data_IF_105413110906
#
_entry.id   IF_105413110906
#
_cell.length_a   1.000
_cell.length_b   1.000
_cell.length_c   1.000
_cell.angle_alpha   90.00
_cell.angle_beta   90.00
_cell.angle_gamma   90.00
#
_symmetry.space_group_name_H-M   'P 1'
#
loop_
_entity.id
_entity.type
_entity.pdbx_description
1 polymer ?
#
# COMPACT_ATOMS: atom_id res chain seq x y z
N UNK A 1 16.53 1.28 -7.27
CA UNK A 1 15.97 0.48 -7.71
C UNK A 1 16.70 -0.62 -8.47
N UNK A 2 18.26 -0.96 -9.37
CA UNK A 2 19.11 -1.04 -9.49
C UNK A 2 19.45 -2.40 -9.04
N UNK A 3 20.48 -1.67 -7.31
CA UNK A 3 20.58 -2.10 -6.07
C UNK A 3 19.40 -3.19 -5.79
N UNK A 4 18.21 -2.89 -5.32
CA UNK A 4 17.33 -3.67 -5.01
C UNK A 4 16.93 -4.77 -5.52
N UNK A 5 16.50 -4.57 -7.03
CA UNK A 5 15.76 -5.37 -7.69
C UNK A 5 16.95 -6.87 -8.79
N UNK A 6 17.94 -5.77 -9.02
CA UNK A 6 18.96 -6.72 -9.60
C UNK A 6 19.62 -7.69 -9.09
N UNK A 7 20.61 -6.99 -7.61
CA UNK A 7 21.31 -7.54 -7.41
C UNK A 7 21.09 -8.11 -6.23
N UNK A 8 20.04 -7.15 -5.56
CA UNK A 8 19.32 -8.67 -3.72
C UNK A 8 17.79 -9.17 -4.04
N UNK A 9 17.77 -9.20 -5.77
CA UNK A 9 16.50 -9.79 -5.87
C UNK A 9 15.79 -9.80 -5.15
N UNK A 10 15.11 -8.35 -5.10
CA UNK A 10 13.73 -7.78 -4.14
C UNK A 10 12.85 -7.80 -5.13
N UNK A 11 11.69 -8.22 -5.45
CA UNK A 11 10.64 -7.67 -6.47
C UNK A 11 9.84 -6.54 -5.99
N UNK A 12 10.56 -6.02 -5.23
CA UNK A 12 9.81 -4.33 -4.74
C UNK A 12 9.83 -3.45 -5.71
N UNK A 13 10.54 -2.98 -6.76
CA UNK A 13 10.22 -2.27 -8.07
C UNK A 13 9.17 -3.41 -8.83
N UNK A 14 8.50 -4.11 -8.92
CA UNK A 14 7.49 -4.74 -9.53
C UNK A 14 6.44 -4.02 -8.99
N UNK A 15 5.83 -4.49 -7.81
CA UNK A 15 5.22 -3.78 -6.82
C UNK A 15 4.60 -2.64 -6.69
N UNK A 16 5.98 -1.99 -6.79
CA UNK A 16 5.62 -0.10 -6.57
C UNK A 16 5.67 -0.23 -8.12
N UNK A 17 5.97 -0.42 -8.75
CA UNK A 17 5.83 0.47 -9.98
C UNK A 17 4.47 0.08 -11.02
N UNK A 18 3.51 -1.18 -10.57
CA UNK A 18 2.29 -1.34 -10.72
C UNK A 18 1.59 -0.37 -9.81
N UNK A 19 2.10 0.10 -8.67
CA UNK A 19 1.10 0.92 -7.56
C UNK A 19 1.08 2.33 -8.37
N UNK A 20 3.03 3.08 -8.89
CA UNK A 20 2.44 3.74 -9.86
C UNK A 20 1.23 4.00 -10.94
N UNK A 21 1.84 2.90 -11.83
CA UNK A 21 0.87 2.75 -12.74
C UNK A 21 -0.66 3.47 -12.69
N UNK A 22 -0.94 2.16 -11.37
CA UNK A 22 -2.22 2.14 -11.11
C UNK A 22 -2.88 3.88 -10.36
N UNK A 23 -2.03 4.59 -9.73
CA UNK A 23 -2.36 6.50 -9.98
C UNK A 23 -2.34 6.46 -10.71
N UNK A 24 -1.57 6.55 -12.27
CA UNK A 24 -1.45 7.26 -13.13
C UNK A 24 -2.34 6.67 -13.78
N UNK A 25 -2.95 5.51 -14.28
CA UNK A 25 -4.14 5.52 -14.74
C UNK A 25 -5.60 5.55 -14.49
N UNK A 26 -5.95 5.63 -13.04
CA UNK A 26 -6.76 6.53 -13.00
C UNK A 26 -6.98 7.90 -12.79
N UNK A 27 -5.83 8.30 -12.93
CA UNK A 27 -5.42 9.83 -13.55
C UNK A 27 -5.96 9.93 -14.81
N UNK A 28 -5.50 9.50 -15.16
CA UNK A 28 -5.44 9.41 -17.15
C UNK A 28 -6.70 9.05 -17.52
N UNK A 29 -7.71 8.90 -16.49
CA UNK A 29 -9.27 8.19 -16.95
C UNK A 29 -9.65 7.09 -16.94
N UNK A 30 -8.97 6.19 -16.75
CA UNK A 30 -8.65 4.54 -16.95
C UNK A 30 -8.66 3.95 -15.43
N UNK A 31 -9.82 4.24 -14.62
CA UNK A 31 -9.95 4.02 -13.44
C UNK A 31 -10.18 2.02 -13.13
N UNK A 32 -9.92 1.41 -14.47
CA UNK A 32 -10.39 -0.31 -14.21
C UNK A 32 -9.21 -0.85 -14.32
N UNK A 33 -8.68 -0.28 -15.38
CA UNK A 33 -7.15 -0.34 -15.28
C UNK A 33 -6.24 -0.14 -14.25
N UNK A 34 -6.83 0.60 -13.39
CA UNK A 34 -6.00 0.92 -12.18
C UNK A 34 -5.75 0.41 -11.04
N UNK A 35 -7.76 -0.04 -11.15
CA UNK A 35 -7.84 -0.75 -9.67
C UNK A 35 -6.91 -2.18 -10.17
N UNK A 36 -7.15 -2.93 -11.56
CA UNK A 36 -6.51 -4.05 -12.10
C UNK A 36 -4.94 -3.88 -11.35
N UNK A 37 -3.92 -3.01 -11.99
CA UNK A 37 -2.83 -2.52 -11.60
C UNK A 37 -2.87 -2.61 -10.09
N UNK A 38 -3.35 -2.03 -8.91
CA UNK A 38 -2.86 -2.12 -7.63
C UNK A 38 -3.59 -3.59 -7.14
N UNK A 39 -4.35 -4.30 -7.95
CA UNK A 39 -4.74 -5.67 -7.64
C UNK A 39 -3.69 -6.45 -7.71
N UNK A 40 -3.00 -6.68 -9.09
CA UNK A 40 -1.66 -7.06 -9.30
C UNK A 40 -0.24 -6.62 -8.47
N UNK A 41 0.14 -5.51 -8.11
CA UNK A 41 0.65 -5.03 -7.04
C UNK A 41 0.56 -6.05 -5.74
N UNK A 42 -1.01 -5.85 -5.16
CA UNK A 42 -1.10 -6.45 -3.89
C UNK A 42 -0.76 -7.68 -4.45
N UNK A 43 -1.11 -8.44 -5.30
CA UNK A 43 -0.89 -9.77 -5.44
C UNK A 43 0.96 -10.56 -5.55
N UNK A 44 1.63 -9.41 -6.00
CA UNK A 44 3.16 -9.46 -5.59
C UNK A 44 3.56 -9.22 -4.38
N UNK A 45 2.97 -8.34 -4.11
CA UNK A 45 3.69 -7.66 -2.41
C UNK A 45 2.86 -7.42 -1.84
N UNK A 46 2.53 -7.78 -0.38
CA UNK A 46 1.51 -7.25 0.70
C UNK A 46 1.34 -5.44 1.08
N UNK A 47 3.11 -4.95 0.57
CA UNK A 47 3.36 -3.63 0.85
C UNK A 47 2.37 -2.57 0.16
N UNK A 48 1.53 -3.49 -1.15
CA UNK A 48 1.12 -2.34 -1.71
C UNK A 48 -0.38 -1.91 -1.47
N UNK A 49 -0.71 -2.82 -0.21
CA UNK A 49 -1.54 -1.88 1.12
C UNK A 49 -1.39 -0.71 1.46
N UNK A 50 0.53 0.14 1.41
CA UNK A 50 0.70 1.22 1.91
C UNK A 50 -0.30 2.11 0.95
N UNK A 51 -0.14 1.99 -0.56
CA UNK A 51 -0.62 3.32 -1.42
C UNK A 51 -2.09 2.76 -1.21
N UNK A 52 -2.80 1.82 -1.38
CA UNK A 52 -4.32 1.59 -1.29
C UNK A 52 -4.96 2.53 -1.01
N UNK A 53 -4.48 3.23 0.51
CA UNK A 53 -6.07 4.45 0.70
C UNK A 53 -5.79 5.33 0.20
N UNK A 54 -5.09 5.65 -0.82
CA UNK A 54 -5.61 6.66 -2.30
C UNK A 54 -6.84 6.36 -2.84
N UNK A 55 -7.14 5.38 -3.03
CA UNK A 55 -8.69 4.60 -3.84
C UNK A 55 -9.09 5.16 -3.11
N UNK A 56 -9.60 5.45 -1.79
CA UNK A 56 -10.32 5.97 -1.16
C UNK A 56 -10.61 7.40 -1.39
N UNK A 57 -9.60 8.10 -1.45
CA UNK A 57 -9.52 9.93 -2.01
C UNK A 57 -10.36 9.62 -3.33
N UNK A 58 -9.57 8.84 -4.29
CA UNK A 58 -10.15 8.74 -5.85
C UNK A 58 -11.32 8.39 -6.11
N UNK A 59 -12.14 7.99 -4.98
CA UNK A 59 -13.88 7.53 -4.97
C UNK A 59 -14.37 8.99 -4.41
N UNK A 60 -13.66 9.03 -3.37
CA UNK A 60 -14.39 10.91 -2.88
C UNK A 60 -14.27 12.14 -3.64
N UNK A 61 -13.49 11.76 -4.76
CA UNK A 61 -13.00 12.82 -6.12
C UNK A 61 -13.88 12.40 -7.03
N UNK A 62 -14.39 11.04 -7.06
CA UNK A 62 -15.51 10.49 -8.00
C UNK A 62 -14.40 10.47 -9.01
N UNK A 63 -13.32 10.00 -9.31
CA UNK A 63 -12.10 9.37 -9.97
C UNK A 63 -12.55 8.00 -10.68
N UNK A 64 -13.07 7.55 -9.05
CA UNK A 64 -13.13 5.91 -9.06
C UNK A 64 -14.76 5.53 -8.70
N UNK A 65 -15.30 4.68 -9.19
CA UNK A 65 -17.10 4.40 -8.88
C UNK A 65 -16.68 2.85 -8.10
N UNK A 66 -17.29 3.30 -6.87
CA UNK A 66 -17.44 1.86 -5.89
C UNK A 66 -17.50 0.24 -6.97
N UNK A 67 -18.25 0.29 -7.57
CA UNK A 67 -18.52 -1.09 -8.86
C UNK A 67 -16.70 -1.46 -9.00
N UNK A 68 -16.46 -0.19 -9.44
CA UNK A 68 -14.73 -0.70 -9.82
C UNK A 68 -13.96 -1.64 -8.21
N UNK A 69 -14.51 -1.15 -7.61
CA UNK A 69 -13.67 -2.01 -6.25
C UNK A 69 -13.88 -3.66 -6.57
N UNK A 70 -14.69 -4.20 -6.80
CA UNK A 70 -15.40 -6.03 -7.13
C UNK A 70 -14.04 -6.36 -7.92
N UNK A 71 -13.65 -5.48 -8.85
CA UNK A 71 -12.27 -6.06 -9.82
C UNK A 71 -11.04 -6.36 -8.94
N UNK A 72 -10.71 -5.53 -8.13
CA UNK A 72 -9.67 -5.94 -7.24
C UNK A 72 -9.71 -7.24 -6.60
N UNK A 73 -10.76 -8.34 -5.66
CA UNK A 73 -10.83 -9.52 -5.14
C UNK A 73 -10.83 -10.23 -6.80
N UNK A 74 -11.50 -10.15 -7.50
CA UNK A 74 -11.52 -11.01 -9.26
C UNK A 74 -9.78 -10.74 -9.55
N UNK A 75 -8.60 -9.48 -9.91
CA UNK A 75 -7.50 -9.62 -10.39
C UNK A 75 -6.84 -10.56 -8.96
N UNK A 76 -6.79 -10.35 -7.96
CA UNK A 76 -5.90 -11.17 -6.97
C UNK A 76 -6.10 -12.52 -7.22
N UNK A 77 -8.08 -13.75 -7.64
CA UNK A 77 -8.48 -14.51 -7.99
C UNK A 77 -7.21 -15.19 -9.41
N UNK A 78 -7.04 -13.95 -10.20
CA UNK A 78 -6.54 -14.23 -11.49
C UNK A 78 -5.10 -14.44 -11.67
N UNK A 79 -4.59 -13.72 -10.26
CA UNK A 79 -3.28 -13.49 -10.00
C UNK A 79 -2.64 -14.80 -9.71
N UNK A 80 -3.70 -15.39 -8.93
CA UNK A 80 -3.44 -16.99 -8.09
C UNK A 80 -3.09 -17.49 -8.73
N UNK A 81 -4.12 -17.61 -10.02
CA UNK A 81 -4.34 -19.15 -10.83
C UNK A 81 -3.13 -19.88 -11.22
N UNK A 82 -2.23 -19.43 -11.52
CA UNK A 82 -0.92 -20.06 -12.18
C UNK A 82 -0.69 -20.63 -10.91
N UNK A 83 -0.40 -20.57 -9.96
CA UNK A 83 -0.02 -21.26 -8.20
C UNK A 83 -1.28 -22.63 -8.10
N UNK A 84 -2.28 -21.85 -8.68
CA UNK A 84 -3.74 -23.12 -8.27
C UNK A 84 -3.39 -24.14 -9.40
N UNK A 85 -3.04 -23.59 -10.51
CA UNK A 85 -2.79 -25.16 -11.74
C UNK A 85 -1.28 -25.90 -11.47
N UNK A 86 -0.75 -25.13 -10.79
CA UNK A 86 0.56 -26.18 -10.14
C UNK A 86 0.06 -26.72 -8.92
N UNK A 87 -1.04 -27.15 -8.63
CA UNK A 87 -1.25 -27.80 -7.67
C UNK A 87 -2.06 -27.18 -6.27
N UNK A 88 -1.64 -25.87 -6.11
CA UNK A 88 -1.77 -25.44 -4.47
C UNK A 88 -3.20 -24.68 -4.62
N UNK A 89 -4.10 -25.30 -3.29
CA UNK A 89 -5.33 -24.73 -2.80
C UNK A 89 -5.72 -23.07 -2.97
N UNK A 90 -6.69 -22.74 -3.83
CA UNK A 90 -7.28 -21.62 -3.77
C UNK A 90 -7.25 -20.75 -2.56
N UNK A 91 -7.73 -21.27 -2.06
CA UNK A 91 -8.27 -20.84 -1.10
C UNK A 91 -6.13 -20.44 0.33
N UNK A 92 -5.68 -21.64 0.34
CA UNK A 92 -4.63 -21.52 0.70
C UNK A 92 -3.34 -20.00 -0.02
N UNK A 93 -3.75 -20.27 -1.56
CA UNK A 93 -3.00 -19.30 -2.23
C UNK A 93 -3.58 -17.75 -1.79
N UNK A 94 -4.79 -17.76 -1.71
CA UNK A 94 -5.41 -16.27 -1.20
C UNK A 94 -4.84 -15.95 0.04
N UNK A 95 -5.29 -16.70 0.85
CA UNK A 95 -4.68 -16.45 2.18
C UNK A 95 -3.22 -16.26 2.83
N UNK A 96 -1.92 -16.18 1.77
CA UNK A 96 -0.78 -16.11 2.09
C UNK A 96 -0.30 -14.79 2.43
N UNK A 97 -1.18 -13.43 1.90
CA UNK A 97 -0.92 -12.36 2.51
C UNK A 97 -1.24 -11.69 3.71
N UNK A 98 -2.48 -12.86 4.39
CA UNK A 98 -2.57 -12.71 5.99
C UNK A 98 -1.98 -13.48 6.65
N UNK A 99 -1.44 -15.14 6.31
CA UNK A 99 -0.82 -15.79 6.91
C UNK A 99 0.52 -15.14 7.42
N UNK A 100 1.15 -14.62 6.05
CA UNK A 100 2.67 -13.69 6.67
C UNK A 100 2.35 -12.71 7.53
N UNK A 101 1.87 -11.74 7.82
CA UNK A 101 1.20 -10.86 8.87
C UNK A 101 1.06 -11.77 10.51
N UNK A 102 1.13 -12.67 10.57
CA UNK A 102 1.21 -14.19 11.46
C UNK A 102 2.81 -14.05 11.91
N UNK A 103 3.34 -14.18 11.10
CA UNK A 103 4.83 -14.42 11.54
C UNK A 103 5.91 -13.18 11.31
N UNK A 104 5.32 -12.39 11.13
CA UNK A 104 5.97 -10.89 12.17
C UNK A 104 6.55 -11.20 13.44
N UNK A 105 8.22 -11.35 13.32
CA UNK A 105 8.61 -10.81 15.08
C UNK A 105 7.71 -9.83 15.68
N UNK A 106 8.58 -10.13 17.26
CA UNK A 106 7.70 -8.81 18.30
C UNK A 106 8.57 -7.46 17.90
N UNK A 107 9.87 -7.32 17.29
CA UNK A 107 10.02 -6.01 17.37
C UNK A 107 9.18 -5.28 16.84
N UNK A 108 9.12 -3.87 17.29
CA UNK A 108 8.35 -3.00 17.07
C UNK A 108 9.24 -2.32 15.62
N UNK A 109 10.40 -2.22 15.55
CA UNK A 109 10.94 -1.60 14.84
C UNK A 109 12.13 -2.66 14.08
N UNK A 110 12.48 -3.09 12.92
CA UNK A 110 13.61 -3.85 11.97
C UNK A 110 14.10 -3.15 10.93
N UNK A 111 15.13 -2.16 11.49
CA UNK A 111 15.85 -1.05 10.79
C UNK A 111 15.11 -0.09 10.01
N UNK A 112 13.51 0.12 10.28
CA UNK A 112 12.68 1.36 8.84
C UNK A 112 13.06 2.16 10.30
N UNK A 113 13.03 3.18 8.82
CA UNK A 113 13.25 5.01 9.40
C UNK A 113 11.34 5.24 10.03
N UNK A 114 11.28 4.62 11.12
CA UNK A 114 10.20 4.71 11.62
C UNK A 114 9.85 5.20 12.89
N UNK A 115 8.56 6.08 13.43
CA UNK A 115 8.55 6.77 14.21
C UNK A 115 9.38 5.74 15.92
N UNK A 116 9.12 4.34 15.83
CA UNK A 116 9.51 3.18 16.40
C UNK A 116 11.41 3.60 16.78
N UNK A 117 11.76 3.86 15.50
CA UNK A 117 13.37 4.26 15.44
C UNK A 117 13.60 5.10 16.55
N UNK A 118 13.00 5.90 16.88
CA UNK A 118 12.82 7.32 17.36
C UNK A 118 12.77 6.83 18.72
N UNK A 119 12.40 5.81 19.52
CA UNK A 119 11.95 5.39 20.26
C UNK A 119 12.39 4.20 21.17
N UNK A 120 13.43 4.32 21.91
CA UNK A 120 14.57 3.17 22.46
C UNK A 120 13.87 2.73 23.66
N UNK A 121 13.60 3.24 24.43
CA UNK A 121 12.65 2.33 25.57
C UNK A 121 10.94 2.36 26.06
N UNK A 122 10.55 1.23 25.28
CA UNK A 122 8.98 1.49 24.90
C UNK A 122 8.97 0.34 26.44
N UNK A 123 7.91 0.85 27.52
CA UNK A 123 7.59 0.05 28.33
C UNK A 123 6.61 -0.74 28.02
N UNK A 124 6.21 -0.31 27.01
CA UNK A 124 4.38 -1.17 26.62
C UNK A 124 4.38 -1.06 24.94
N UNK A 125 5.04 -2.15 24.83
CA UNK A 125 4.96 -2.60 23.39
C UNK A 125 3.83 -2.40 22.79
N UNK A 126 2.80 -2.81 22.89
CA UNK A 126 1.56 -3.32 22.58
C UNK A 126 0.82 -2.32 22.39
N UNK A 127 0.55 -1.52 23.48
CA UNK A 127 -0.02 0.24 23.66
C UNK A 127 0.55 1.12 22.26
N UNK A 128 2.03 0.58 22.30
CA UNK A 128 3.01 1.74 21.56
C UNK A 128 2.79 1.47 19.87
N UNK A 129 2.56 -0.34 19.64
CA UNK A 129 1.84 -0.85 18.60
C UNK A 129 0.59 0.06 18.14
N UNK A 130 -0.67 -0.60 19.23
CA UNK A 130 -1.79 0.60 18.79
C UNK A 130 -1.72 1.86 18.57
N UNK A 131 -0.99 2.33 19.43
CA UNK A 131 -0.63 3.64 18.79
C UNK A 131 -0.30 3.95 17.69
N UNK A 132 0.72 3.80 17.21
CA UNK A 132 1.15 3.79 15.53
C UNK A 132 0.13 3.55 14.87
N UNK A 133 -0.53 2.23 14.84
CA UNK A 133 -1.34 2.15 13.90
C UNK A 133 -3.21 2.82 14.04
N UNK A 134 -3.21 3.52 15.30
CA UNK A 134 -3.88 4.81 15.33
C UNK A 134 -3.72 5.74 14.39
N UNK A 135 -1.99 6.57 14.70
CA UNK A 135 -1.70 7.56 14.17
C UNK A 135 -1.68 7.25 12.56
N UNK A 136 -1.33 6.14 11.77
CA UNK A 136 -1.56 5.61 10.59
C UNK A 136 -3.12 6.05 10.11
N UNK A 137 -4.33 5.19 11.05
CA UNK A 137 -5.24 5.46 10.41
C UNK A 137 -6.08 7.18 10.68
N UNK A 138 -5.46 7.74 11.43
CA UNK A 138 -5.62 9.21 11.69
C UNK A 138 -5.05 9.99 10.17
N UNK A 139 -4.05 9.81 9.78
CA UNK A 139 -3.55 10.19 8.11
C UNK A 139 -4.43 9.89 7.30
N UNK A 140 -5.31 8.41 7.18
CA UNK A 140 -5.94 8.30 6.24
C UNK A 140 -6.83 9.36 6.00
N UNK A 141 -8.04 9.22 7.72
CA UNK A 141 -8.92 9.92 7.94
C UNK A 141 -8.49 11.97 7.95
N UNK A 142 -7.68 12.35 8.04
CA UNK A 142 -7.41 13.59 8.19
C UNK A 142 -7.46 13.90 6.46
N UNK A 143 -6.49 13.21 5.83
CA UNK A 143 -6.70 12.90 3.59
C UNK A 143 -7.91 12.98 3.76
N UNK A 144 -8.37 11.94 4.17
CA UNK A 144 -9.94 11.48 3.45
C UNK A 144 -11.26 12.90 3.71
N UNK A 145 -10.69 13.04 4.46
CA UNK A 145 -11.78 14.97 5.44
C UNK A 145 -11.15 15.48 4.94
N UNK A 146 -9.89 16.15 4.19
CA UNK A 146 -9.55 17.10 3.52
C UNK A 146 -10.40 17.14 1.79
N UNK A 147 -9.87 15.58 1.36
CA UNK A 147 -10.32 15.30 -0.31
C UNK A 147 -11.69 16.01 -0.42
N UNK A 148 -12.63 14.83 0.72
CA UNK A 148 -14.04 15.26 0.95
C UNK A 148 -14.67 16.84 0.77
N UNK A 149 -13.90 17.49 1.56
CA UNK A 149 -14.62 19.13 1.36
C UNK A 149 -13.63 19.76 0.28
N UNK A 150 -12.62 19.13 -0.47
CA UNK A 150 -12.39 19.70 -1.45
C UNK A 150 -12.81 19.20 -3.08
N UNK A 151 -13.75 18.05 -2.40
CA UNK A 151 -13.75 17.31 -3.53
C UNK A 151 -14.22 17.48 -5.42
N UNK A 152 -14.50 18.63 -5.57
CA UNK A 152 -15.71 19.75 -6.60
C UNK A 152 -14.02 20.07 -7.09
N UNK A 153 -12.92 20.60 -6.48
CA UNK A 153 -11.93 21.39 -6.99
C UNK A 153 -10.44 20.77 -6.45
N UNK A 154 -10.59 19.81 -6.70
CA UNK A 154 -9.39 18.85 -6.49
C UNK A 154 -8.47 18.40 -7.24
N UNK A 155 -7.20 18.92 -8.16
CA UNK A 155 -6.12 18.66 -8.89
C UNK A 155 -5.47 17.10 -8.98
N UNK A 156 -5.11 16.71 -9.65
CA UNK A 156 -4.40 15.31 -9.88
C UNK A 156 -3.14 15.58 -9.31
N UNK A 157 -2.00 16.45 -9.44
CA UNK A 157 -0.99 17.13 -8.55
C UNK A 157 -1.53 16.63 -6.85
N UNK A 158 -2.33 17.10 -6.22
CA UNK A 158 -2.63 16.94 -5.28
C UNK A 158 -3.29 15.55 -4.51
N UNK A 159 -3.54 14.75 -5.77
CA UNK A 159 -3.64 13.16 -5.43
C UNK A 159 -2.80 12.52 -5.68
N UNK A 160 -1.84 12.65 -6.49
CA UNK A 160 -0.76 12.27 -6.72
C UNK A 160 0.39 12.51 -5.42
N UNK A 161 0.81 13.88 -4.79
CA UNK A 161 1.05 14.15 -3.58
C UNK A 161 0.74 13.14 -2.24
N UNK A 162 -0.93 13.09 -2.57
CA UNK A 162 -1.47 12.37 -1.48
C UNK A 162 -1.22 10.80 -1.38
N UNK A 163 -0.85 10.39 -2.74
CA UNK A 163 -0.62 8.87 -2.58
C UNK A 163 1.20 8.47 -1.98
N UNK A 164 2.07 9.59 -2.65
CA UNK A 164 3.16 9.80 -1.83
C UNK A 164 3.10 9.69 -0.41
N UNK A 165 2.18 10.55 0.42
CA UNK A 165 2.54 10.90 1.31
C UNK A 165 1.96 9.63 2.11
N UNK A 166 1.12 8.99 1.93
CA UNK A 166 0.28 7.78 2.23
C UNK A 166 1.33 6.25 2.17
N UNK A 167 2.13 6.36 1.09
CA UNK A 167 3.54 6.05 1.22
C UNK A 167 4.43 5.80 1.93
N UNK A 168 4.73 7.37 2.99
CA UNK A 168 5.70 7.51 3.71
C UNK A 168 5.12 7.55 4.87
N UNK A 169 3.73 8.03 5.24
CA UNK A 169 3.05 8.18 6.44
C UNK A 169 2.51 6.68 6.98
N UNK A 170 1.88 6.07 6.02
CA UNK A 170 1.83 4.60 6.54
C UNK A 170 2.62 4.00 7.01
N UNK A 171 3.92 3.15 6.62
CA UNK A 171 4.79 2.66 7.02
C UNK A 171 5.58 3.31 8.10
N UNK A 172 5.80 4.71 8.28
CA UNK A 172 6.54 5.46 9.47
C UNK A 172 5.96 5.18 10.68
N UNK A 173 4.27 5.28 10.63
CA UNK A 173 3.61 4.73 12.02
C UNK A 173 3.85 3.66 12.32
N UNK A 174 3.33 2.40 11.14
CA UNK A 174 3.32 1.50 11.64
C UNK A 174 4.20 0.13 12.87
N UNK A 175 3.59 -0.43 13.23
CA UNK A 175 4.72 -1.20 13.82
C UNK A 175 5.48 -2.30 12.71
N UNK A 176 6.44 -2.99 13.34
CA UNK A 176 7.04 -4.10 12.61
C UNK A 176 7.45 -3.89 11.26
N UNK A 177 7.73 -2.77 10.89
CA UNK A 177 8.00 -1.49 9.54
C UNK A 177 9.95 -2.25 9.23
N UNK A 178 9.81 -2.56 8.25
CA UNK A 178 11.29 -3.01 7.55
C UNK A 178 11.73 -1.49 6.67
N UNK A 179 12.75 -1.21 6.45
CA UNK A 179 13.66 -0.08 5.66
C UNK A 179 13.15 0.09 4.16
N UNK A 180 12.97 -1.35 3.80
CA UNK A 180 12.68 -1.28 2.17
C UNK A 180 10.90 -1.01 1.65
N UNK A 181 10.10 -0.77 2.77
CA UNK A 181 8.98 -0.71 2.67
C UNK A 181 8.68 1.05 2.54
N UNK A 182 9.52 1.86 2.35
CA UNK A 182 9.76 3.10 1.74
C UNK A 182 9.40 3.01 0.39
N UNK A 183 9.71 1.98 -0.02
CA UNK A 183 10.42 1.63 -1.22
C UNK A 183 9.14 2.58 -2.88
N UNK A 184 8.15 2.15 -2.40
CA UNK A 184 6.88 2.90 -3.11
C UNK A 184 6.62 4.06 -3.04
N UNK A 185 7.39 5.33 -1.86
CA UNK A 185 7.23 6.22 -1.69
C UNK A 185 8.33 6.96 -2.55
N UNK A 186 9.80 6.43 -2.47
CA UNK A 186 10.51 6.57 -3.19
C UNK A 186 10.34 6.48 -4.53
N UNK A 187 9.50 5.76 -5.60
CA UNK A 187 8.84 5.32 -6.76
C UNK A 187 7.89 6.51 -6.68
N UNK A 188 6.65 7.20 -5.87
CA UNK A 188 5.86 7.72 -6.24
C UNK A 188 6.23 9.56 -6.06
N UNK A 189 7.71 9.38 -5.48
CA UNK A 189 8.55 11.16 -5.74
C UNK A 189 8.92 11.17 -6.55
N UNK A 190 9.07 10.16 -7.51
CA UNK A 190 10.30 10.20 -8.75
C UNK A 190 8.88 10.41 -10.36
N UNK A 191 7.36 10.62 -9.86
CA UNK A 191 6.98 10.13 -11.22
C UNK A 191 6.12 11.32 -10.75
#
# INVERSE_FOLDING_TARGET
VVLNGALWGQCDSVYASLAVLSVYLVLAGHPLLGVISIGAAFSFKLQAVFVMPVFLLFWLTRRVRLRHALVFPATCVVMVLPAVIAGRGLWDALTIPFQQTGSIGTGLNYNSSSVFALVTDVRDPDLAAKLGIGAAALVIVLLAVWFWLRRNDCSDRALVLAAALLAVAIPFFLPHMHDRYFFAAAALTLA
#
